data_IF_308592492625
#
_entry.id   IF_308592492625
#
_cell.length_a   1.000
_cell.length_b   1.000
_cell.length_c   1.000
_cell.angle_alpha   90.00
_cell.angle_beta   90.00
_cell.angle_gamma   90.00
#
_symmetry.space_group_name_H-M   'P 1'
#
loop_
_entity.id
_entity.type
_entity.pdbx_description
1 polymer ?
#
# COMPACT_ATOMS: atom_id res chain seq x y z
N UNK A 1 -20.00 11.29 -20.14
CA UNK A 1 -20.53 10.50 -19.37
C UNK A 1 -19.52 9.93 -17.91
N UNK A 2 -19.02 10.85 -16.93
CA UNK A 2 -18.05 9.91 -16.18
C UNK A 2 -18.60 9.56 -14.88
N UNK A 3 -18.79 7.89 -15.35
CA UNK A 3 -18.99 7.50 -14.11
C UNK A 3 -18.17 7.51 -13.62
N UNK A 4 -18.28 7.48 -11.90
CA UNK A 4 -17.23 7.57 -10.33
C UNK A 4 -16.75 6.26 -11.16
N UNK A 5 -15.49 6.41 -10.49
CA UNK A 5 -14.84 5.39 -10.75
C UNK A 5 -14.72 5.12 -9.22
N UNK A 6 -16.03 4.05 -8.34
CA UNK A 6 -16.36 4.67 -7.36
C UNK A 6 -15.31 3.23 -7.01
N UNK A 7 -14.10 3.35 -6.02
CA UNK A 7 -13.66 2.99 -4.88
C UNK A 7 -14.54 1.91 -4.55
N UNK A 8 -14.39 0.21 -5.06
CA UNK A 8 -15.22 -0.77 -4.30
C UNK A 8 -14.62 -1.28 -3.28
N UNK A 9 -15.08 -0.57 -2.27
CA UNK A 9 -14.48 -1.20 -1.19
C UNK A 9 -15.64 -2.35 -0.97
N UNK A 10 -15.37 -3.31 -0.07
CA UNK A 10 -16.64 -4.31 -0.02
C UNK A 10 -17.89 -4.19 0.46
N UNK A 11 -18.56 -4.10 0.14
CA UNK A 11 -19.89 -3.69 0.15
C UNK A 11 -19.99 -2.97 1.25
N UNK A 12 -20.17 -4.39 2.80
CA UNK A 12 -20.06 -4.24 4.08
C UNK A 12 -18.98 -3.26 4.62
N UNK A 13 -18.04 -2.29 4.05
CA UNK A 13 -17.06 -1.69 4.75
C UNK A 13 -17.79 -0.24 4.00
N UNK A 14 -18.92 -0.29 3.15
CA UNK A 14 -19.36 1.26 2.72
C UNK A 14 -19.65 1.67 4.16
N UNK A 15 -20.18 1.08 4.90
CA UNK A 15 -21.35 1.49 6.48
C UNK A 15 -20.18 2.06 7.75
N UNK A 16 -18.84 1.42 7.46
CA UNK A 16 -17.88 1.78 8.25
C UNK A 16 -16.49 2.88 8.03
N UNK A 17 -17.02 2.77 6.41
CA UNK A 17 -15.97 4.19 5.40
C UNK A 17 -15.68 5.33 6.68
N UNK A 18 -16.42 5.94 7.21
CA UNK A 18 -16.30 7.08 7.69
C UNK A 18 -15.52 7.43 9.35
N UNK A 19 -15.31 6.01 9.44
CA UNK A 19 -14.37 5.72 11.04
C UNK A 19 -13.10 5.25 9.96
N UNK A 20 -12.89 5.02 9.11
CA UNK A 20 -11.37 4.63 8.85
C UNK A 20 -10.70 6.16 8.57
N UNK A 21 -9.06 6.07 9.32
CA UNK A 21 -8.04 6.95 8.82
C UNK A 21 -7.96 6.71 7.65
N UNK A 22 -7.72 5.91 6.61
CA UNK A 22 -7.30 6.04 5.08
C UNK A 22 -8.66 7.00 4.33
N UNK A 23 -10.12 6.38 4.84
CA UNK A 23 -11.19 7.30 4.49
C UNK A 23 -11.39 8.66 4.47
N UNK A 24 -10.99 9.17 6.02
CA UNK A 24 -10.50 10.76 6.15
C UNK A 24 -9.46 10.89 5.53
N UNK A 25 -8.63 10.77 5.57
CA UNK A 25 -7.38 10.98 4.56
C UNK A 25 -7.94 11.33 3.10
N UNK A 26 -8.81 10.29 2.76
CA UNK A 26 -8.91 10.73 1.15
C UNK A 26 -9.88 11.90 0.96
N UNK A 27 -10.71 11.36 1.72
CA UNK A 27 -11.58 13.20 1.68
C UNK A 27 -10.84 14.35 1.85
N UNK A 28 -10.08 14.40 3.03
CA UNK A 28 -9.27 15.62 2.90
C UNK A 28 -8.22 16.00 1.70
N UNK A 29 -7.50 14.67 1.39
CA UNK A 29 -6.60 14.52 0.35
C UNK A 29 -7.24 14.45 -1.13
N UNK A 30 -8.57 14.82 -1.11
CA UNK A 30 -9.23 14.99 -2.60
C UNK A 30 -9.31 15.98 -3.06
N UNK A 31 -7.57 15.73 -3.82
CA UNK A 31 -7.48 16.38 -5.26
C UNK A 31 -8.14 16.27 -6.14
N UNK A 32 -8.93 17.04 -6.73
CA UNK A 32 -9.77 16.84 -8.14
C UNK A 32 -9.30 15.43 -8.53
N UNK A 33 -9.81 14.49 -8.70
CA UNK A 33 -8.90 13.42 -9.37
C UNK A 33 -8.83 13.27 -11.21
N UNK A 34 -10.23 13.83 -11.24
CA UNK A 34 -10.22 13.92 -12.88
C UNK A 34 -9.21 15.12 -13.19
N UNK A 35 -8.88 15.63 -12.43
CA UNK A 35 -8.20 16.98 -13.12
C UNK A 35 -6.14 16.13 -13.03
N UNK A 36 -5.67 15.27 -12.05
CA UNK A 36 -4.40 14.85 -12.05
C UNK A 36 -4.71 13.59 -13.32
N UNK A 37 -5.95 12.78 -13.17
CA UNK A 37 -5.48 11.65 -14.26
C UNK A 37 -5.60 12.31 -15.64
N UNK A 38 -7.15 13.05 -16.31
CA UNK A 38 -6.99 13.85 -16.84
C UNK A 38 -5.63 14.54 -17.38
N UNK A 39 -4.79 15.16 -16.42
CA UNK A 39 -3.84 16.11 -16.59
C UNK A 39 -2.56 14.94 -17.24
N UNK A 40 -2.49 14.04 -16.69
CA UNK A 40 -1.51 12.95 -17.25
C UNK A 40 -1.88 12.57 -18.51
N UNK A 41 -3.14 12.09 -18.78
CA UNK A 41 -3.79 11.57 -20.59
C UNK A 41 -3.81 13.01 -21.15
N UNK A 42 -3.69 14.16 -20.52
CA UNK A 42 -3.71 15.08 -21.53
C UNK A 42 -2.73 15.49 -22.15
N UNK A 43 -1.49 15.27 -21.20
CA UNK A 43 -0.03 15.45 -21.57
C UNK A 43 1.17 14.52 -21.90
N UNK A 44 0.53 12.80 -21.58
CA UNK A 44 0.66 12.24 -22.30
C UNK A 44 0.24 11.76 -24.11
N UNK A 45 -0.77 12.61 -24.69
CA UNK A 45 -1.47 12.79 -25.94
C UNK A 45 -1.26 13.82 -26.59
N UNK A 46 -0.05 14.21 -26.16
CA UNK A 46 0.65 15.52 -26.99
C UNK A 46 1.59 15.25 -28.07
N UNK A 47 0.90 15.11 -29.15
CA UNK A 47 1.66 15.08 -30.03
C UNK A 47 2.09 16.95 -30.72
N UNK A 48 3.32 16.98 -31.14
CA UNK A 48 3.99 17.97 -31.17
C UNK A 48 3.14 18.88 -31.65
N UNK A 49 2.00 19.00 -32.10
CA UNK A 49 1.57 20.22 -33.17
C UNK A 49 0.03 20.63 -32.57
N UNK A 50 0.01 20.62 -30.87
CA UNK A 50 -0.89 21.38 -30.01
C UNK A 50 -0.02 22.08 -28.83
N UNK A 51 1.00 22.67 -28.94
CA UNK A 51 1.45 23.10 -27.51
C UNK A 51 0.75 23.95 -27.18
N UNK A 52 -0.42 23.62 -26.80
CA UNK A 52 -0.92 24.89 -25.32
C UNK A 52 -0.62 24.12 -24.39
N UNK A 53 0.49 24.33 -23.63
CA UNK A 53 1.31 24.08 -22.56
C UNK A 53 0.39 24.37 -21.12
N UNK A 54 -0.17 23.73 -21.00
CA UNK A 54 -1.27 23.75 -19.35
C UNK A 54 -1.00 22.34 -18.74
N UNK A 55 0.20 21.67 -18.73
CA UNK A 55 0.25 20.70 -18.15
C UNK A 55 1.11 20.87 -16.61
N UNK A 56 0.83 20.67 -15.35
CA UNK A 56 1.38 21.29 -14.42
C UNK A 56 2.40 19.80 -14.47
N UNK A 57 3.30 21.18 -13.88
CA UNK A 57 5.00 20.10 -13.75
C UNK A 57 5.00 19.45 -12.16
N UNK A 58 5.42 18.07 -12.54
CA UNK A 58 5.85 17.62 -11.21
C UNK A 58 5.44 18.48 -9.66
N UNK A 59 6.52 19.12 -10.12
CA UNK A 59 6.92 20.22 -8.42
C UNK A 59 5.42 21.25 -8.26
N UNK A 60 4.60 21.74 -9.38
CA UNK A 60 3.90 22.39 -9.04
C UNK A 60 2.41 21.54 -8.31
N UNK A 61 2.59 20.02 -9.12
CA UNK A 61 1.58 19.12 -8.21
C UNK A 61 1.91 18.88 -6.65
N UNK A 62 3.29 18.45 -6.61
CA UNK A 62 3.96 18.16 -5.19
C UNK A 62 3.72 18.96 -4.39
N UNK A 63 3.91 20.58 -4.68
CA UNK A 63 3.71 21.66 -3.65
C UNK A 63 2.26 21.62 -3.15
N UNK A 64 1.21 21.18 -3.66
CA UNK A 64 -0.26 21.31 -3.55
C UNK A 64 -0.50 20.16 -2.33
N UNK A 65 0.44 19.04 -2.81
CA UNK A 65 0.23 17.98 -2.05
C UNK A 65 1.20 18.22 -0.34
N UNK A 66 2.32 18.85 -0.75
CA UNK A 66 2.90 19.39 0.80
C UNK A 66 2.00 19.94 1.80
N UNK A 67 1.20 20.91 1.12
CA UNK A 67 0.20 21.94 1.72
C UNK A 67 -0.99 21.29 2.47
N UNK A 68 -1.75 20.56 1.44
CA UNK A 68 -2.99 19.32 1.98
C UNK A 68 -2.05 18.28 2.88
N UNK A 69 -1.21 17.82 2.77
CA UNK A 69 -0.70 16.85 3.69
C UNK A 69 0.00 17.54 5.14
N UNK A 70 0.19 18.48 4.93
CA UNK A 70 0.99 19.90 6.41
C UNK A 70 -0.80 19.34 7.22
N UNK A 71 -1.28 20.28 6.68
CA UNK A 71 -3.08 20.12 7.45
C UNK A 71 -3.88 19.06 7.62
N UNK A 72 -3.60 17.97 6.87
CA UNK A 72 -3.95 16.51 7.66
C UNK A 72 -3.76 16.33 9.29
N UNK A 73 -4.92 16.48 9.73
CA UNK A 73 -4.76 16.09 11.23
C UNK A 73 -5.58 15.29 12.14
N UNK A 74 -6.25 13.87 11.81
CA UNK A 74 -7.26 13.15 12.59
C UNK A 74 -6.64 12.70 13.41
N UNK A 75 -5.47 12.43 14.10
CA UNK A 75 -4.90 11.89 15.29
C UNK A 75 -3.33 11.86 15.69
N UNK A 76 -3.59 14.09 15.51
CA UNK A 76 -1.86 14.02 15.88
C UNK A 76 -0.99 14.17 14.81
N UNK A 77 0.10 14.39 15.81
CA UNK A 77 1.31 14.72 14.93
C UNK A 77 2.12 13.09 14.40
N UNK A 78 1.80 12.14 14.55
CA UNK A 78 2.37 10.89 14.15
C UNK A 78 2.61 10.79 12.30
N UNK A 79 3.94 12.05 12.11
CA UNK A 79 4.13 11.63 10.61
C UNK A 79 3.99 10.56 9.79
N UNK A 80 4.61 9.65 10.84
CA UNK A 80 4.67 8.00 10.04
C UNK A 80 3.16 7.13 9.58
N UNK A 81 2.88 7.73 10.20
CA UNK A 81 1.04 7.32 10.22
C UNK A 81 0.77 8.08 8.90
N UNK A 82 0.64 9.62 8.91
CA UNK A 82 0.15 9.91 7.47
C UNK A 82 0.97 10.14 6.56
N UNK A 83 2.00 9.73 6.84
CA UNK A 83 3.01 9.41 5.44
C UNK A 83 2.87 7.81 4.84
N UNK A 84 2.55 6.89 5.49
CA UNK A 84 1.49 5.82 5.00
C UNK A 84 0.15 5.62 4.52
N UNK A 85 -0.46 6.84 4.90
CA UNK A 85 -1.71 6.97 4.65
C UNK A 85 -1.41 7.40 3.26
N UNK A 86 -0.71 8.33 2.84
CA UNK A 86 -0.15 8.83 1.67
C UNK A 86 0.23 7.91 0.65
N UNK A 87 1.07 6.82 0.90
CA UNK A 87 1.19 5.52 0.22
C UNK A 87 0.43 4.90 -0.50
N UNK A 88 -0.53 4.58 0.62
CA UNK A 88 -1.88 3.73 0.04
C UNK A 88 -3.16 4.65 -0.76
N UNK A 89 -3.03 5.34 -0.35
CA UNK A 89 -3.92 6.76 -1.33
C UNK A 89 -3.36 6.68 -2.98
N UNK A 90 -1.47 6.90 -3.00
CA UNK A 90 -0.68 6.74 -4.27
C UNK A 90 -1.57 5.34 -4.81
N UNK A 91 -0.93 4.04 -4.02
CA UNK A 91 -1.05 2.75 -4.92
C UNK A 91 -2.63 2.88 -5.34
N UNK A 92 -3.92 3.48 -4.77
CA UNK A 92 -5.04 3.25 -4.89
C UNK A 92 -5.14 4.52 -6.57
N UNK A 93 -3.82 5.36 -6.91
CA UNK A 93 -4.57 6.34 -8.16
C UNK A 93 -3.68 4.95 -8.97
N UNK A 94 -2.89 4.37 -8.50
CA UNK A 94 -2.05 3.55 -9.63
C UNK A 94 -2.92 2.62 -9.81
N UNK A 95 -3.42 1.88 -8.83
CA UNK A 95 -4.64 0.80 -9.70
C UNK A 95 -5.73 1.45 -10.55
N UNK A 96 -5.75 2.65 -10.32
CA UNK A 96 -6.36 3.67 -11.63
C UNK A 96 -6.08 3.40 -12.83
N UNK A 97 -4.73 3.50 -13.13
CA UNK A 97 -3.74 3.54 -14.30
C UNK A 97 -4.27 2.20 -15.39
N UNK A 98 -4.88 1.15 -14.76
CA UNK A 98 -5.47 -0.22 -15.54
C UNK A 98 -3.60 -0.37 -16.38
N UNK A 99 -2.69 -0.84 -15.62
CA UNK A 99 -1.58 -1.37 -15.61
C UNK A 99 -0.77 -0.30 -17.35
N UNK A 100 -1.08 0.86 -16.95
CA UNK A 100 -0.48 1.55 -17.91
C UNK A 100 1.04 2.22 -17.52
N UNK A 101 2.29 1.21 -17.97
CA UNK A 101 3.49 1.82 -17.08
C UNK A 101 3.79 3.29 -16.86
N UNK A 102 3.55 4.19 -18.15
CA UNK A 102 3.81 5.36 -17.88
C UNK A 102 2.88 6.41 -16.93
N UNK A 103 2.08 5.87 -16.89
CA UNK A 103 0.69 6.66 -15.99
C UNK A 103 1.45 6.04 -13.94
N UNK A 104 1.80 5.18 -13.97
CA UNK A 104 2.34 4.14 -12.91
C UNK A 104 3.79 5.06 -12.54
N UNK A 105 4.24 5.04 -13.34
CA UNK A 105 5.60 5.90 -13.10
C UNK A 105 5.41 7.71 -12.67
N UNK A 106 4.46 8.51 -13.44
CA UNK A 106 4.23 9.56 -13.58
C UNK A 106 3.82 9.42 -11.69
N UNK A 107 3.08 8.97 -11.51
CA UNK A 107 2.64 8.85 -9.93
C UNK A 107 3.65 8.55 -8.74
N UNK A 108 4.81 7.70 -9.23
CA UNK A 108 5.97 7.44 -8.48
C UNK A 108 6.83 8.15 -8.57
N UNK A 109 7.21 9.38 -9.64
CA UNK A 109 7.79 10.28 -9.49
C UNK A 109 6.97 11.37 -8.64
N UNK A 110 5.71 11.77 -8.86
CA UNK A 110 4.95 12.67 -8.33
C UNK A 110 5.20 12.31 -6.16
N UNK A 111 5.24 11.07 -6.02
CA UNK A 111 5.20 10.60 -5.16
C UNK A 111 7.00 10.88 -4.26
N UNK A 112 8.00 10.75 -5.25
CA UNK A 112 9.15 11.07 -5.00
C UNK A 112 9.50 11.86 -4.50
N UNK A 113 9.31 12.73 -5.52
CA UNK A 113 9.49 14.34 -5.36
C UNK A 113 8.89 15.23 -4.04
N UNK A 114 7.42 14.51 -3.86
CA UNK A 114 7.08 14.72 -2.68
C UNK A 114 7.47 14.38 -1.46
N UNK A 115 7.96 13.11 -1.62
CA UNK A 115 8.48 12.18 -0.31
C UNK A 115 10.20 13.05 0.24
N UNK A 116 10.85 13.25 -0.96
CA UNK A 116 12.29 14.15 -0.87
C UNK A 116 12.02 15.33 0.19
N UNK A 117 10.81 15.62 0.22
CA UNK A 117 11.07 17.20 0.46
C UNK A 117 10.14 17.16 1.74
N UNK A 118 9.42 15.66 2.00
CA UNK A 118 8.71 16.19 3.53
C UNK A 118 8.76 15.37 4.58
N UNK A 119 8.31 15.40 5.52
CA UNK A 119 9.24 14.80 7.29
C UNK A 119 8.76 13.11 6.74
N UNK A 120 8.04 12.39 5.93
CA UNK A 120 7.93 11.61 5.50
C UNK A 120 9.59 11.02 5.06
N UNK A 121 10.10 11.46 4.54
CA UNK A 121 11.56 11.50 4.13
C UNK A 121 12.58 11.72 5.60
N UNK A 122 12.71 10.79 6.93
CA UNK A 122 13.71 10.91 7.58
C UNK A 122 14.66 10.95 7.19
N UNK A 123 15.34 11.26 7.02
CA UNK A 123 16.73 12.01 6.23
C UNK A 123 17.68 12.03 7.01
N UNK A 124 18.72 10.52 6.84
CA UNK A 124 19.73 10.21 7.53
C UNK A 124 20.97 10.80 6.82
N UNK A 125 22.23 11.40 7.10
CA UNK A 125 23.29 11.94 6.87
C UNK A 125 24.19 10.23 6.55
N UNK A 126 24.21 10.16 5.20
CA UNK A 126 25.72 9.21 4.86
C UNK A 126 26.86 9.85 4.75
N UNK A 127 27.71 9.67 5.58
CA UNK A 127 29.42 10.64 5.03
C UNK A 127 29.62 9.65 3.89
N UNK A 128 29.54 10.29 2.66
CA UNK A 128 30.24 10.00 1.76
C UNK A 128 32.08 9.81 1.73
N UNK A 129 32.25 8.89 0.93
CA UNK A 129 34.19 9.07 0.77
C UNK A 129 34.32 10.37 0.35
N UNK A 130 33.36 11.04 -0.29
CA UNK A 130 33.96 12.27 -0.92
C UNK A 130 33.90 13.70 0.08
N UNK A 131 35.15 14.14 0.33
CA UNK A 131 35.18 14.99 1.37
C UNK A 131 34.89 16.55 0.59
N UNK A 132 32.77 16.89 0.76
CA UNK A 132 32.60 17.96 0.40
C UNK A 132 30.99 18.28 0.38
N UNK A 133 30.01 17.45 0.41
CA UNK A 133 28.69 17.25 0.55
C UNK A 133 27.71 16.56 1.21
N UNK A 134 26.73 17.06 2.15
CA UNK A 134 26.25 15.91 2.72
C UNK A 134 25.57 15.37 1.90
N UNK A 135 25.86 14.22 2.05
CA UNK A 135 24.55 13.46 1.54
C UNK A 135 23.84 12.43 1.94
N UNK A 136 22.34 12.96 1.86
CA UNK A 136 21.08 12.42 2.90
C UNK A 136 20.31 11.50 1.80
N UNK A 137 20.20 10.42 3.04
CA UNK A 137 19.07 9.29 2.44
C UNK A 137 18.04 9.34 3.08
N UNK A 138 16.85 8.97 2.35
CA UNK A 138 15.63 8.38 3.09
C UNK A 138 15.69 7.55 3.94
N UNK A 139 15.30 7.26 5.25
CA UNK A 139 15.58 5.50 5.87
C UNK A 139 14.39 5.08 5.64
N UNK A 140 13.06 5.50 5.11
CA UNK A 140 11.50 4.76 5.12
C UNK A 140 11.48 5.18 3.75
N UNK A 141 12.20 4.72 2.91
CA UNK A 141 11.21 4.91 1.30
C UNK A 141 9.78 3.71 1.13
N UNK A 142 9.00 3.90 0.39
CA UNK A 142 8.04 3.21 0.12
C UNK A 142 8.56 2.17 -1.11
N UNK A 143 8.16 1.10 -0.96
CA UNK A 143 8.41 -0.25 -2.45
C UNK A 143 7.23 0.47 -3.59
N UNK A 144 8.17 0.38 -5.05
CA UNK A 144 7.71 0.81 -5.99
C UNK A 144 7.41 -0.74 -6.45
N UNK A 145 6.32 -1.19 -7.30
CA UNK A 145 5.61 -2.18 -7.92
C UNK A 145 4.65 -2.05 -8.64
N UNK A 146 4.76 -2.57 -9.85
CA UNK A 146 3.69 -2.05 -11.48
C UNK A 146 2.75 -3.49 -10.87
N UNK A 147 2.84 -4.57 -10.28
CA UNK A 147 2.06 -5.31 -9.99
C UNK A 147 0.90 -4.57 -8.78
N UNK A 148 -0.46 -5.04 -10.20
CA UNK A 148 -1.72 -4.27 -9.18
C UNK A 148 -2.35 -5.20 -7.94
N UNK A 149 -1.97 -6.14 -8.30
CA UNK A 149 -2.61 -7.04 -7.44
C UNK A 149 -2.08 -6.73 -5.98
N UNK A 150 -0.45 -7.11 -5.90
CA UNK A 150 0.56 -6.42 -4.78
C UNK A 150 -0.09 -5.05 -4.06
N UNK A 151 -0.73 -4.20 -4.85
CA UNK A 151 -1.24 -3.29 -4.37
C UNK A 151 -2.74 -3.29 -3.86
N UNK A 152 -3.51 -3.90 -4.73
CA UNK A 152 -4.86 -4.37 -3.75
C UNK A 152 -4.89 -5.24 -2.93
N UNK A 153 -3.61 -6.67 -2.33
CA UNK A 153 -3.27 -7.15 -1.12
C UNK A 153 -3.62 -6.35 -0.53
N UNK A 154 -2.12 -5.04 -0.36
CA UNK A 154 -1.80 -4.25 0.55
C UNK A 154 -2.51 -3.62 1.10
N UNK A 155 -3.63 -3.35 0.36
CA UNK A 155 -4.61 -2.52 0.58
C UNK A 155 -6.08 -3.11 1.59
N UNK A 156 -6.40 -3.92 0.83
CA UNK A 156 -7.36 -5.23 1.63
C UNK A 156 -7.24 -5.46 2.97
N UNK A 157 -5.62 -6.09 3.10
CA UNK A 157 -4.97 -6.43 4.25
C UNK A 157 -4.69 -5.46 5.35
N UNK A 158 -4.86 -3.82 4.79
CA UNK A 158 -4.68 -2.58 5.81
C UNK A 158 -6.22 -2.45 6.40
N UNK A 159 -7.09 -2.05 5.33
CA UNK A 159 -8.49 -1.92 5.73
C UNK A 159 -9.08 -3.19 6.55
N UNK A 160 -8.85 -4.15 6.53
CA UNK A 160 -8.93 -5.39 7.23
C UNK A 160 -9.21 -4.20 9.14
N UNK A 161 -7.81 -4.13 9.50
CA UNK A 161 -7.28 -3.15 10.69
C UNK A 161 -8.43 -1.94 10.82
N UNK A 162 -8.16 -1.27 9.96
CA UNK A 162 -9.20 -0.40 10.33
C UNK A 162 -10.91 -0.10 10.65
N UNK A 163 -11.32 -1.29 10.07
CA UNK A 163 -12.76 -2.01 10.73
C UNK A 163 -12.82 -3.06 11.56
N UNK A 164 -11.45 -3.54 11.91
CA UNK A 164 -11.60 -5.03 12.53
C UNK A 164 -12.74 -5.08 14.04
N UNK A 165 -12.33 -3.93 14.83
CA UNK A 165 -12.98 -3.58 16.23
C UNK A 165 -14.33 -4.04 16.14
N UNK A 166 -15.06 -2.63 14.64
CA UNK A 166 -16.13 -2.69 14.71
C UNK A 166 -17.10 -3.91 14.23
N UNK A 167 -16.47 -4.58 12.99
CA UNK A 167 -16.97 -6.16 12.54
C UNK A 167 -17.11 -6.80 14.12
N UNK A 168 -15.95 -6.84 14.50
CA UNK A 168 -15.58 -7.71 16.23
C UNK A 168 -17.16 -7.53 17.16
N UNK A 169 -17.66 -6.29 17.21
CA UNK A 169 -18.49 -5.84 17.80
C UNK A 169 -19.96 -5.97 17.41
N UNK A 170 -20.00 -5.94 16.13
CA UNK A 170 -21.02 -6.43 15.32
C UNK A 170 -21.19 -8.11 15.38
N UNK A 171 -20.11 -9.05 15.00
CA UNK A 171 -20.35 -10.07 15.59
C UNK A 171 -20.26 -10.84 17.18
N UNK A 172 -20.34 -9.88 17.87
CA UNK A 172 -20.71 -10.24 19.35
C UNK A 172 -22.10 -10.32 19.48
N UNK A 173 -23.16 -9.60 18.88
CA UNK A 173 -24.81 -9.46 19.20
C UNK A 173 -24.76 -10.37 18.61
N UNK A 174 -26.53 -10.80 19.62
CA UNK A 174 -26.67 -12.49 19.74
C UNK A 174 -28.01 -12.03 18.53
N UNK A 175 -28.22 -10.99 18.06
CA UNK A 175 -29.49 -11.29 17.12
C UNK A 175 -29.39 -10.58 15.64
N UNK A 176 -28.27 -10.56 15.11
CA UNK A 176 -27.59 -10.13 13.92
C UNK A 176 -27.85 -11.13 12.98
N UNK A 177 -29.24 -11.22 11.60
CA UNK A 177 -28.60 -12.32 10.61
C UNK A 177 -28.15 -12.38 9.63
N UNK A 178 -27.02 -11.26 9.78
CA UNK A 178 -25.65 -11.12 8.58
C UNK A 178 -24.44 -11.22 9.12
N UNK A 179 -24.09 -12.33 10.05
CA UNK A 179 -23.10 -12.74 10.64
C UNK A 179 -22.24 -13.37 9.30
N UNK A 180 -23.02 -14.03 8.66
CA UNK A 180 -21.85 -15.05 7.84
C UNK A 180 -21.43 -14.28 6.67
N UNK A 181 -21.39 -12.69 5.68
CA UNK A 181 -20.94 -12.00 5.42
C UNK A 181 -19.58 -11.05 5.61
N UNK A 182 -19.94 -11.23 7.04
CA UNK A 182 -19.04 -10.92 7.97
C UNK A 182 -17.85 -11.88 8.34
N UNK A 183 -17.98 -12.81 8.49
CA UNK A 183 -17.23 -14.08 8.41
C UNK A 183 -16.47 -14.42 7.34
N UNK A 184 -17.11 -14.46 5.98
CA UNK A 184 -16.84 -14.59 4.49
C UNK A 184 -15.86 -13.56 4.65
N UNK A 185 -15.81 -11.99 4.70
CA UNK A 185 -14.76 -11.25 4.67
C UNK A 185 -13.61 -11.56 5.70
N UNK A 186 -13.79 -11.97 7.29
CA UNK A 186 -12.59 -12.34 7.70
C UNK A 186 -12.19 -13.94 7.66
N UNK A 187 -13.01 -14.74 6.72
CA UNK A 187 -11.84 -15.88 6.16
C UNK A 187 -11.65 -15.44 4.81
N UNK A 188 -11.99 -14.36 4.28
CA UNK A 188 -11.07 -14.04 2.84
C UNK A 188 -9.67 -13.38 3.01
N UNK A 189 -9.72 -12.48 4.44
CA UNK A 189 -8.29 -11.67 4.98
C UNK A 189 -7.81 -12.52 5.60
N UNK A 190 -8.33 -13.90 6.14
CA UNK A 190 -7.07 -14.81 6.81
C UNK A 190 -6.40 -15.56 5.69
N UNK A 191 -6.99 -16.13 4.83
CA UNK A 191 -6.34 -16.65 3.78
C UNK A 191 -5.44 -15.58 2.61
N UNK A 192 -5.91 -14.42 2.87
CA UNK A 192 -4.82 -13.63 1.94
C UNK A 192 -3.63 -13.52 2.88
N UNK A 193 -3.58 -13.11 4.49
CA UNK A 193 -2.71 -13.93 4.87
C UNK A 193 -1.60 -14.32 5.11
N UNK A 194 -2.00 -15.63 5.38
CA UNK A 194 -1.92 -17.43 5.52
C UNK A 194 -0.97 -17.10 3.66
N UNK A 195 -1.62 -16.75 1.87
CA UNK A 195 -0.18 -16.28 1.28
C UNK A 195 0.63 -15.52 1.33
N UNK A 196 0.16 -14.72 1.70
CA UNK A 196 1.23 -13.87 1.99
C UNK A 196 2.29 -13.70 2.84
N UNK A 197 2.04 -14.42 3.85
CA UNK A 197 3.42 -15.17 4.46
C UNK A 197 4.08 -16.18 3.81
N UNK A 198 2.95 -17.28 3.32
CA UNK A 198 4.38 -18.44 2.77
C UNK A 198 5.19 -17.34 1.63
N UNK A 199 4.82 -16.36 0.86
CA UNK A 199 5.56 -15.60 -0.22
C UNK A 199 6.74 -15.04 0.55
N UNK A 200 6.53 -14.80 1.57
CA UNK A 200 7.71 -14.05 2.46
C UNK A 200 8.45 -15.19 2.50
N UNK A 201 8.30 -16.06 3.83
CA UNK A 201 9.18 -17.27 3.82
C UNK A 201 9.54 -17.90 2.97
N UNK A 202 8.85 -18.09 1.52
CA UNK A 202 9.31 -19.47 0.83
C UNK A 202 10.33 -18.22 -0.46
N UNK A 203 10.35 -17.07 -0.93
CA UNK A 203 10.65 -16.52 -1.68
C UNK A 203 11.86 -15.15 -1.21
N UNK A 204 11.97 -15.04 0.35
CA UNK A 204 12.73 -13.84 0.81
C UNK A 204 12.60 -13.01 0.09
N UNK A 205 10.83 -12.10 -0.55
CA UNK A 205 10.29 -11.46 -1.26
C UNK A 205 10.30 -10.35 -0.31
N UNK A 206 10.68 -8.54 -0.27
CA UNK A 206 11.04 -7.69 0.53
C UNK A 206 9.32 -7.10 1.39
N UNK A 207 9.22 -6.75 2.83
CA UNK A 207 9.04 -5.72 3.12
C UNK A 207 7.97 -5.09 2.77
N UNK A 208 7.08 -5.40 1.63
CA UNK A 208 5.81 -4.19 1.65
C UNK A 208 4.77 -4.31 1.78
N UNK A 209 4.47 -6.12 2.61
CA UNK A 209 3.60 -6.38 3.40
C UNK A 209 3.82 -6.48 4.92
N UNK A 210 4.89 -5.93 5.23
CA UNK A 210 5.63 -5.82 6.53
C UNK A 210 4.23 -5.46 7.51
N UNK A 211 4.25 -4.49 7.18
CA UNK A 211 3.24 -3.60 8.06
C UNK A 211 1.85 -3.96 8.13
N UNK A 212 1.48 -4.65 7.34
CA UNK A 212 0.00 -5.23 7.16
C UNK A 212 0.45 -7.09 8.29
N UNK A 213 1.32 -7.56 7.91
CA UNK A 213 1.84 -8.82 8.35
C UNK A 213 2.27 -8.73 9.82
N UNK A 214 2.77 -7.51 10.30
CA UNK A 214 3.02 -6.93 11.92
C UNK A 214 1.34 -6.55 12.68
N UNK A 215 0.60 -5.90 11.86
CA UNK A 215 -0.23 -5.50 12.43
C UNK A 215 -1.46 -6.92 12.78
N UNK A 216 -0.73 -7.97 12.15
CA UNK A 216 -1.85 -9.53 11.76
C UNK A 216 -1.08 -9.82 12.77
N UNK A 217 -0.19 -10.14 12.90
CA UNK A 217 0.72 -10.85 14.06
C UNK A 217 0.52 -10.28 15.44
N UNK A 218 0.32 -9.04 15.47
CA UNK A 218 0.18 -8.44 16.66
C UNK A 218 -1.08 -8.79 17.65
N UNK A 219 -1.66 -8.86 16.23
CA UNK A 219 -3.82 -9.12 16.78
C UNK A 219 -3.86 -10.32 16.95
N UNK A 220 -3.59 -11.38 15.96
CA UNK A 220 -4.23 -12.49 15.91
C UNK A 220 -3.04 -13.63 16.37
N UNK A 221 -2.09 -13.19 17.05
CA UNK A 221 -0.93 -14.25 17.22
C UNK A 221 -1.01 -14.59 18.31
N UNK A 222 -1.61 -14.10 19.57
CA UNK A 222 -2.66 -14.27 20.78
C UNK A 222 -3.53 -15.51 20.60
N UNK A 223 -4.17 -16.39 21.15
CA UNK A 223 -4.78 -17.57 21.21
C UNK A 223 -6.07 -16.34 21.87
N UNK A 224 -6.37 -15.84 22.43
CA UNK A 224 -7.24 -15.05 23.06
C UNK A 224 -8.26 -14.71 21.93
N UNK A 225 -7.63 -13.32 20.90
CA UNK A 225 -8.23 -12.97 19.58
C UNK A 225 -9.02 -14.08 18.91
N UNK A 226 -7.82 -14.65 18.33
CA UNK A 226 -7.87 -15.89 17.40
C UNK A 226 -9.35 -16.73 17.69
N UNK A 227 -9.07 -17.32 18.86
CA UNK A 227 -10.47 -18.10 19.36
C UNK A 227 -11.72 -17.35 19.63
N UNK A 228 -11.94 -15.95 19.84
CA UNK A 228 -12.71 -14.97 19.79
C UNK A 228 -12.97 -15.22 18.51
N UNK A 229 -12.82 -15.02 17.57
CA UNK A 229 -13.54 -15.21 15.81
C UNK A 229 -13.77 -16.09 15.93
N UNK A 230 -12.92 -17.60 15.98
CA UNK A 230 -13.40 -19.38 15.77
C UNK A 230 -14.70 -19.48 16.54
N UNK A 231 -14.88 -18.84 17.11
CA UNK A 231 -16.44 -19.44 18.35
C UNK A 231 -17.25 -18.62 17.42
N UNK A 232 -17.25 -17.70 15.98
CA UNK A 232 -18.20 -16.83 15.48
C UNK A 232 -18.31 -17.15 14.32
N UNK A 233 -17.20 -17.64 14.19
CA UNK A 233 -17.03 -17.58 12.26
C UNK A 233 -16.31 -19.24 12.05
N UNK A 234 -16.67 -20.04 11.09
CA UNK A 234 -15.70 -21.30 10.61
C UNK A 234 -15.06 -20.90 10.10
N UNK A 235 -13.69 -20.70 10.75
CA UNK A 235 -12.34 -20.48 9.92
C UNK A 235 -11.90 -22.29 10.12
N UNK A 236 -10.92 -21.91 8.66
CA UNK A 236 -10.46 -23.30 8.81
C UNK A 236 -9.23 -23.58 9.79
N UNK A 237 -9.25 -24.72 10.28
CA UNK A 237 -8.50 -24.95 11.49
C UNK A 237 -6.53 -25.20 11.04
N UNK A 238 -6.51 -25.18 9.69
CA UNK A 238 -5.40 -25.40 8.81
C UNK A 238 -4.76 -23.89 8.66
N UNK A 239 -5.60 -22.86 8.38
CA UNK A 239 -5.21 -21.45 8.34
C UNK A 239 -4.74 -21.36 9.97
N UNK A 240 -5.89 -21.36 11.31
CA UNK A 240 -5.29 -21.01 12.28
C UNK A 240 -3.93 -22.01 12.99
N UNK A 241 -3.85 -22.72 12.54
CA UNK A 241 -2.51 -24.15 12.79
C UNK A 241 -1.48 -22.86 11.95
N UNK A 242 -1.47 -22.47 10.70
CA UNK A 242 -0.79 -21.59 9.93
C UNK A 242 -0.27 -20.40 10.22
N UNK A 243 -1.27 -19.85 11.11
CA UNK A 243 -0.84 -18.48 12.18
C UNK A 243 -0.21 -18.84 12.97
N UNK A 244 -0.63 -19.50 13.99
CA UNK A 244 -0.09 -20.23 15.35
C UNK A 244 1.59 -20.13 14.85
N UNK A 245 1.72 -20.88 14.01
CA UNK A 245 3.30 -21.65 13.90
C UNK A 245 3.88 -20.97 13.69
N UNK A 246 3.48 -19.84 12.28
CA UNK A 246 4.09 -18.55 11.82
C UNK A 246 4.77 -17.48 13.31
N UNK A 247 3.46 -17.38 14.04
CA UNK A 247 4.06 -16.64 15.15
C UNK A 247 5.05 -17.12 16.15
N UNK A 248 4.99 -18.51 16.38
CA UNK A 248 5.94 -18.95 17.34
C UNK A 248 7.26 -19.07 16.60
N UNK A 249 7.54 -19.38 15.26
CA UNK A 249 8.32 -19.08 14.37
C UNK A 249 9.50 -17.61 14.43
N UNK A 250 8.48 -16.32 14.03
CA UNK A 250 9.00 -14.91 14.77
C UNK A 250 9.23 -15.12 15.61
N UNK A 251 8.93 -15.57 16.76
CA UNK A 251 9.15 -15.03 17.87
C UNK A 251 10.40 -15.37 18.56
N UNK A 252 10.66 -16.41 17.86
CA UNK A 252 11.99 -17.60 17.72
C UNK A 252 13.17 -16.91 17.01
N UNK A 253 12.64 -16.30 15.81
CA UNK A 253 13.65 -15.80 15.15
C UNK A 253 14.19 -14.32 15.80
N UNK A 254 13.19 -13.22 16.53
CA UNK A 254 13.72 -11.86 17.56
C UNK A 254 14.19 -12.52 18.32
N UNK A 255 15.03 -13.26 18.69
CA UNK A 255 15.94 -13.57 19.41
C UNK A 255 17.25 -14.21 19.10
N UNK A 256 17.00 -14.35 17.90
CA UNK A 256 18.29 -14.76 17.13
C UNK A 256 18.49 -14.09 15.84
N UNK A 257 19.58 -12.89 15.56
CA UNK A 257 19.61 -12.34 14.18
C UNK A 257 20.06 -13.26 13.27
N UNK A 258 19.56 -14.30 12.84
CA UNK A 258 19.96 -15.08 11.65
C UNK A 258 20.13 -14.01 10.47
N UNK A 259 21.42 -14.44 9.77
CA UNK A 259 22.09 -13.60 8.41
C UNK A 259 21.08 -15.48 7.95
N UNK A 260 20.09 -15.23 7.03
CA UNK A 260 19.35 -15.68 5.89
C UNK A 260 20.62 -15.96 4.73
N UNK A 261 20.91 -17.07 4.66
CA UNK A 261 21.66 -16.95 2.74
C UNK A 261 20.93 -17.05 2.26
N UNK A 262 20.41 -15.84 1.39
CA UNK A 262 19.76 -15.89 0.31
C UNK A 262 19.68 -16.76 -0.96
N UNK A 263 18.89 -17.38 -1.13
CA UNK A 263 18.70 -18.36 -2.15
C UNK A 263 18.27 -17.44 -3.06
N UNK A 264 18.89 -17.38 -4.35
CA UNK A 264 19.11 -16.52 -5.78
C UNK A 264 18.08 -17.61 -6.25
N UNK A 265 16.34 -17.61 -6.20
CA UNK A 265 15.52 -18.12 -7.21
C UNK A 265 14.95 -16.63 -7.83
N UNK A 266 15.23 -16.80 -9.04
CA UNK A 266 15.04 -15.94 -10.24
C UNK A 266 13.48 -15.41 -9.41
N UNK A 267 13.22 -14.19 -9.92
CA UNK A 267 11.18 -14.31 -9.83
C UNK A 267 10.67 -14.55 -10.94
N UNK A 268 9.79 -15.46 -10.78
CA UNK A 268 8.84 -15.41 -12.71
C UNK A 268 7.91 -14.35 -13.29
N UNK A 269 8.80 -13.22 -11.99
CA UNK A 269 8.33 -11.86 -13.05
C UNK A 269 9.64 -11.71 -14.09
N UNK A 270 9.60 -11.46 -14.84
CA UNK A 270 10.78 -11.02 -15.27
C UNK A 270 11.36 -9.63 -15.07
N UNK A 271 12.71 -9.88 -14.67
CA UNK A 271 13.43 -8.61 -14.70
C UNK A 271 12.99 -8.06 -15.96
N UNK A 272 12.80 -6.48 -15.72
CA UNK A 272 12.74 -5.49 -16.73
C UNK A 272 13.90 -5.44 -17.29
N UNK A 273 14.64 -5.63 -17.99
CA UNK A 273 15.85 -5.19 -18.76
C UNK A 273 15.16 -4.20 -19.63
N UNK A 274 15.50 -2.27 -19.77
CA UNK A 274 15.25 -1.79 -20.36
C UNK A 274 16.37 -2.33 -21.89
N UNK A 275 17.20 -2.60 -22.21
CA UNK A 275 17.77 -2.74 -22.99
C UNK A 275 17.02 -4.12 -24.25
N UNK A 276 15.62 -4.44 -23.43
CA UNK A 276 15.08 -5.40 -24.31
C UNK A 276 13.60 -5.20 -24.77
N UNK A 277 13.47 -4.00 -24.56
CA UNK A 277 12.37 -3.35 -24.57
C UNK A 277 12.04 -2.77 -26.51
N UNK A 278 11.82 -3.68 -27.22
CA UNK A 278 11.04 -3.00 -28.51
C UNK A 278 10.21 -1.52 -28.17
N UNK A 279 10.06 -0.92 -27.36
CA UNK A 279 9.37 0.46 -27.50
C UNK A 279 10.35 1.72 -28.06
N UNK A 280 12.03 1.26 -28.16
CA UNK A 280 12.24 2.53 -28.19
C UNK A 280 13.49 2.24 -29.22
N UNK A 281 12.60 2.71 -30.64
CA UNK A 281 13.60 2.74 -31.42
C UNK A 281 14.19 3.70 -30.77
N UNK A 282 16.02 3.59 -31.30
CA UNK A 282 16.63 5.21 -31.54
C UNK A 282 16.80 5.63 -32.56
N UNK A 283 15.77 6.95 -32.93
CA UNK A 283 16.06 7.65 -33.98
C UNK A 283 17.55 8.29 -33.67
N UNK A 284 18.72 7.68 -34.62
CA UNK A 284 19.85 8.09 -35.13
C UNK A 284 19.45 8.71 -36.09
N UNK A 285 19.41 10.42 -36.62
CA UNK A 285 19.65 11.17 -37.66
C UNK A 285 19.87 12.55 -37.09
#
# INVERSE_FOLDING_TARGET
MSTDKAYSTHKLLEEFKKNSNLYKFYNHFNINIDNLYDYYKKCSNITESTLNNNCPTIKQVTKEWKNKFGNFSPHGKNVTERCYLLILWIYDRIKGCNSNNYCISWFYGLLENFWDESDCCNKEKVYGKDKGKDKYICKNKFIKTFNLDVLKYKRDSYDFFEYYDYIKNILSRRYQQNNEEYCDYINYIFKLYHKLEEEVGQRGLPHIYERELNLFRNKFGNDNELSSIKSKCNINNSIIESIKSMYSANLSAGSHEKIVTRHTVSPDYGLYDPKTSTDIVPFYN
#
